data_IF_339994049014
#
_entry.id   IF_339994049014
#
_cell.length_a   1.000
_cell.length_b   1.000
_cell.length_c   1.000
_cell.angle_alpha   90.00
_cell.angle_beta   90.00
_cell.angle_gamma   90.00
#
_symmetry.space_group_name_H-M   'P 1'
#
loop_
_entity.id
_entity.type
_entity.pdbx_description
1 polymer ?
#
# COMPACT_ATOMS: atom_id res chain seq x y z
N UNK A 1 -1.04 -17.12 -9.92
CA UNK A 1 -1.73 -17.02 -9.27
C UNK A 1 -3.65 -17.14 -8.99
N UNK A 2 -4.23 -17.57 -8.51
CA UNK A 2 -5.59 -17.58 -8.88
C UNK A 2 -6.28 -16.18 -8.62
N UNK A 3 -7.05 -15.65 -9.72
CA UNK A 3 -7.89 -14.30 -9.40
C UNK A 3 -8.05 -14.02 -8.11
N UNK A 4 -8.98 -15.11 -7.04
CA UNK A 4 -9.70 -14.87 -6.30
C UNK A 4 -8.80 -14.60 -5.55
N UNK A 5 -7.23 -15.00 -5.24
CA UNK A 5 -6.35 -14.64 -4.17
C UNK A 5 -5.96 -12.71 -4.39
N UNK A 6 -6.08 -12.60 -5.40
CA UNK A 6 -6.49 -11.23 -6.20
C UNK A 6 -6.77 -10.45 -5.05
N UNK A 7 -8.02 -10.90 -5.48
CA UNK A 7 -9.07 -10.18 -4.96
C UNK A 7 -9.27 -9.59 -3.52
N UNK A 8 -8.82 -11.04 -2.50
CA UNK A 8 -8.27 -10.81 -0.92
C UNK A 8 -7.29 -10.30 -0.64
N UNK A 9 -6.61 -10.00 -1.90
CA UNK A 9 -5.41 -9.25 -1.31
C UNK A 9 -5.89 -7.59 -1.68
N UNK A 10 -6.82 -7.43 -2.34
CA UNK A 10 -7.36 -5.93 -2.50
C UNK A 10 -8.06 -5.98 -1.17
N UNK A 11 -9.32 -6.55 -1.03
CA UNK A 11 -9.95 -5.96 0.53
C UNK A 11 -8.98 -5.37 1.16
N UNK A 12 -8.10 -6.96 1.91
CA UNK A 12 -6.95 -6.67 2.82
C UNK A 12 -5.96 -5.10 2.89
N UNK A 13 -5.87 -5.18 1.74
CA UNK A 13 -5.16 -3.39 1.47
C UNK A 13 -6.15 -2.62 1.34
N UNK A 14 -7.26 -2.69 0.93
CA UNK A 14 -7.96 -1.48 1.74
C UNK A 14 -8.52 -1.83 3.11
N UNK A 15 -8.89 -2.44 3.94
CA UNK A 15 -9.06 -2.79 5.12
C UNK A 15 -7.98 -1.78 5.85
N UNK A 16 -7.12 -2.16 5.01
CA UNK A 16 -5.62 -1.31 5.94
C UNK A 16 -5.21 -0.08 5.29
N UNK A 17 -5.94 0.71 4.74
CA UNK A 17 -5.78 1.91 3.97
C UNK A 17 -4.57 2.30 3.02
N UNK A 18 -4.13 1.18 2.70
CA UNK A 18 -2.62 1.15 1.55
C UNK A 18 -3.02 2.32 0.33
N UNK A 19 -4.41 2.20 -0.09
CA UNK A 19 -4.62 2.82 -1.40
C UNK A 19 -4.62 4.21 -0.68
N UNK A 20 -3.22 5.38 -0.80
CA UNK A 20 -3.47 6.77 -0.46
C UNK A 20 -2.63 7.07 -2.34
N UNK A 21 -3.39 8.19 -3.08
CA UNK A 21 -2.83 8.45 -4.49
C UNK A 21 -2.03 9.45 -4.12
N UNK A 22 -0.83 10.06 -4.17
CA UNK A 22 -0.12 10.99 -3.84
C UNK A 22 -0.18 11.78 -4.71
N UNK A 23 0.27 13.14 -4.53
CA UNK A 23 0.42 14.49 -5.82
C UNK A 23 1.26 13.92 -6.48
N UNK A 24 1.35 14.47 -7.67
CA UNK A 24 2.53 13.84 -8.73
C UNK A 24 3.59 14.30 -8.83
N UNK A 25 3.95 15.60 -7.06
CA UNK A 25 5.06 15.83 -6.91
C UNK A 25 5.67 15.43 -5.73
N UNK A 26 5.00 14.65 -4.57
CA UNK A 26 5.10 14.17 -3.61
C UNK A 26 6.45 13.09 -3.73
N UNK A 27 7.20 13.43 -3.23
CA UNK A 27 8.55 12.42 -3.16
C UNK A 27 8.62 11.73 -1.39
N UNK A 28 8.03 12.12 -0.68
CA UNK A 28 7.72 11.81 0.98
C UNK A 28 6.61 10.67 1.14
N UNK A 29 6.50 9.82 1.73
CA UNK A 29 5.37 8.86 2.15
C UNK A 29 4.20 10.08 3.33
N UNK A 30 3.28 10.26 2.98
CA UNK A 30 2.42 11.34 4.22
C UNK A 30 2.56 10.74 5.70
N UNK A 31 2.59 9.25 5.28
CA UNK A 31 2.55 8.06 6.59
C UNK A 31 3.63 8.20 7.49
N UNK A 32 4.81 7.42 6.82
CA UNK A 32 5.95 7.55 7.22
C UNK A 32 7.64 8.39 6.96
N UNK A 33 7.03 9.16 6.43
CA UNK A 33 7.60 10.61 5.80
C UNK A 33 9.28 9.70 4.97
N UNK A 34 9.35 8.07 4.84
CA UNK A 34 10.36 8.31 3.94
C UNK A 34 9.98 8.02 2.58
N UNK A 35 11.05 8.14 1.39
CA UNK A 35 10.84 8.34 -0.04
C UNK A 35 9.97 7.49 -0.50
N UNK A 36 9.19 7.62 -1.02
CA UNK A 36 8.72 6.96 -2.36
C UNK A 36 9.45 6.73 -3.54
N UNK A 37 8.78 5.44 -4.09
CA UNK A 37 9.55 5.05 -5.33
C UNK A 37 8.89 6.24 -6.67
N UNK A 38 9.38 5.45 -8.16
CA UNK A 38 8.45 6.59 -8.96
C UNK A 38 7.34 6.09 -9.77
N UNK A 39 6.67 5.45 -8.73
CA UNK A 39 4.75 5.36 -8.90
C UNK A 39 4.54 5.69 -7.43
N UNK A 40 4.94 6.30 -7.00
CA UNK A 40 4.59 7.09 -5.24
C UNK A 40 4.40 5.67 -4.49
N UNK A 41 4.79 4.60 -5.00
CA UNK A 41 5.32 3.53 -3.93
C UNK A 41 5.63 3.52 -2.43
N UNK A 42 5.24 3.52 -1.02
CA UNK A 42 6.35 3.51 -0.26
C UNK A 42 7.04 1.90 0.17
N UNK A 43 8.37 2.02 -0.04
CA UNK A 43 8.92 0.88 0.18
C UNK A 43 9.22 0.40 1.84
N UNK A 44 8.98 1.69 2.56
CA UNK A 44 8.70 1.13 4.19
C UNK A 44 7.48 0.86 4.58
N UNK A 45 6.49 1.79 4.62
CA UNK A 45 5.49 1.62 5.51
C UNK A 45 4.49 0.55 4.34
N UNK A 46 4.47 -0.02 2.98
CA UNK A 46 4.07 -0.02 2.33
C UNK A 46 2.67 0.33 1.71
N UNK A 47 2.51 1.65 1.66
CA UNK A 47 1.85 2.22 1.42
C UNK A 47 1.96 2.74 -0.01
N UNK A 48 0.66 2.46 -0.86
CA UNK A 48 0.50 2.17 -2.21
C UNK A 48 -0.22 4.10 -2.74
N UNK A 49 0.76 4.15 -3.30
CA UNK A 49 0.56 5.53 -4.34
C UNK A 49 -0.42 5.67 -5.46
N UNK A 50 -0.97 4.84 -5.58
CA UNK A 50 -2.01 4.34 -6.93
C UNK A 50 -3.63 3.79 -6.43
N UNK A 51 -4.38 4.97 -7.03
CA UNK A 51 -6.20 4.07 -6.77
C UNK A 51 -6.04 2.58 -7.10
N UNK A 52 -7.01 1.96 -6.30
CA UNK A 52 -7.24 0.50 -6.54
C UNK A 52 -7.62 0.15 -7.69
N UNK A 53 -8.23 0.72 -8.35
CA UNK A 53 -8.87 0.89 -9.88
C UNK A 53 -7.81 0.65 -11.01
N UNK A 54 -6.37 1.13 -10.61
CA UNK A 54 -5.75 1.06 -11.26
C UNK A 54 -4.64 -0.15 -10.89
N UNK A 55 -4.70 -0.66 -10.47
CA UNK A 55 -4.46 -1.58 -9.84
C UNK A 55 -4.65 -2.98 -10.55
N UNK A 56 -6.22 -2.83 -9.88
CA UNK A 56 -7.56 -3.56 -10.89
C UNK A 56 -7.21 -4.03 -11.85
N UNK A 57 -7.11 -2.74 -13.24
CA UNK A 57 -7.14 -2.97 -14.10
C UNK A 57 -5.80 -3.87 -14.42
N UNK A 58 -4.40 -2.92 -14.05
CA UNK A 58 -2.90 -3.97 -13.85
C UNK A 58 -3.50 -5.26 -13.97
N UNK A 59 -4.14 -5.87 -12.41
CA UNK A 59 -4.41 -7.33 -12.25
C UNK A 59 -4.61 -7.95 -13.55
N UNK A 60 -5.76 -7.65 -14.22
CA UNK A 60 -6.05 -8.24 -15.92
C UNK A 60 -4.80 -8.31 -16.74
N UNK A 61 -4.18 -7.72 -16.45
CA UNK A 61 -3.13 -7.62 -17.91
C UNK A 61 -1.73 -9.18 -16.68
N UNK A 62 -1.17 -8.11 -15.76
CA UNK A 62 -0.28 -9.10 -14.75
C UNK A 62 -0.59 -9.50 -13.37
N UNK A 63 -1.66 -10.41 -13.41
CA UNK A 63 -2.31 -10.51 -11.84
C UNK A 63 -1.10 -11.19 -10.97
N UNK A 64 -0.10 -11.86 -11.43
CA UNK A 64 1.05 -12.19 -10.58
C UNK A 64 1.81 -10.87 -10.25
N UNK A 65 2.40 -10.03 -10.86
CA UNK A 65 2.87 -8.93 -10.47
C UNK A 65 2.11 -8.36 -9.55
N UNK A 66 0.72 -7.59 -10.02
CA UNK A 66 -0.62 -7.19 -8.84
C UNK A 66 -0.22 -8.24 -8.07
N UNK A 67 -0.70 -9.22 -7.38
CA UNK A 67 -0.35 -10.07 -5.88
C UNK A 67 0.81 -9.90 -4.94
N UNK A 68 1.92 -10.28 -6.10
CA UNK A 68 2.99 -10.21 -5.22
C UNK A 68 3.34 -8.39 -4.73
N UNK A 69 2.85 -7.57 -5.66
CA UNK A 69 2.80 -6.24 -4.96
C UNK A 69 2.05 -5.68 -3.77
N UNK A 70 0.62 -6.48 -3.58
CA UNK A 70 0.01 -6.18 -2.66
C UNK A 70 0.02 -7.07 -1.11
N UNK A 71 1.12 -8.20 -1.32
CA UNK A 71 1.05 -8.93 -0.40
C UNK A 71 2.67 -8.46 0.17
N UNK A 72 3.13 -7.80 -0.56
CA UNK A 72 4.53 -7.44 0.19
C UNK A 72 4.17 -5.92 0.74
N UNK A 73 3.39 -4.80 0.32
CA UNK A 73 2.25 -3.58 0.70
C UNK A 73 1.77 -4.17 2.02
N UNK A 74 0.77 -4.80 2.00
CA UNK A 74 0.55 -5.64 3.29
C UNK A 74 1.27 -5.99 4.15
N UNK A 75 2.43 -6.91 4.08
CA UNK A 75 3.36 -7.46 4.95
C UNK A 75 4.32 -6.22 5.89
N UNK A 76 4.44 -5.54 5.09
CA UNK A 76 4.88 -4.06 5.30
C UNK A 76 4.05 -3.68 6.35
N UNK A 77 3.29 -2.93 5.78
CA UNK A 77 2.50 -2.46 6.74
C UNK A 77 1.79 -3.18 7.80
N UNK A 78 1.64 -4.46 8.15
CA UNK A 78 1.43 -4.96 9.21
C UNK A 78 2.94 -4.89 10.45
N UNK A 79 3.76 -5.24 9.37
CA UNK A 79 5.30 -5.34 10.47
C UNK A 79 5.64 -3.79 10.73
N UNK A 80 5.45 -3.04 10.08
CA UNK A 80 5.53 -1.50 10.14
C UNK A 80 4.69 -1.19 11.60
N UNK A 81 5.54 -1.04 12.82
CA UNK A 81 5.11 -0.29 13.48
C UNK A 81 6.08 0.95 13.75
N UNK A 82 4.85 1.88 13.82
CA UNK A 82 5.40 3.82 13.94
C UNK A 82 6.04 3.48 15.14
N UNK A 83 7.11 4.00 14.97
CA UNK A 83 7.86 4.40 16.23
C UNK A 83 7.03 6.12 16.58
N UNK A 84 6.07 6.04 17.48
CA UNK A 84 5.58 6.82 17.71
C UNK A 84 4.14 6.86 18.25
N UNK A 85 3.38 5.31 17.94
CA UNK A 85 2.32 5.25 18.49
C UNK A 85 2.54 5.14 20.25
N UNK A 86 3.37 6.11 20.71
CA UNK A 86 2.47 6.08 22.14
C UNK A 86 1.05 6.44 21.94
N UNK A 87 0.40 5.83 22.89
CA UNK A 87 -0.91 6.57 23.43
C UNK A 87 -1.23 7.90 23.73
N UNK A 88 -1.59 8.57 22.50
CA UNK A 88 -2.41 9.71 22.57
C UNK A 88 -3.72 8.75 23.36
N UNK A 89 -3.76 8.47 24.28
CA UNK A 89 -4.79 8.84 25.69
C UNK A 89 -5.08 9.96 25.88
N UNK A 90 -5.58 10.87 24.75
CA UNK A 90 -5.99 12.17 25.72
C UNK A 90 -7.06 12.49 26.47
N UNK A 91 -6.47 12.60 27.78
CA UNK A 91 -7.36 13.59 28.93
C UNK A 91 -8.42 13.60 28.06
#
# INVERSE_FOLDING_TARGET
MAPEDTKALFAEAESLGLFKPHGAFEVHCSYCHARLDGRGDCATCGLIGRPASELERRAQSDPDGTGKLLRSAIEKRKSFKPVGAKEKSQD
#
